data_IF_778022762467
#
_entry.id   IF_778022762467
#
_cell.length_a   1.000
_cell.length_b   1.000
_cell.length_c   1.000
_cell.angle_alpha   90.00
_cell.angle_beta   90.00
_cell.angle_gamma   90.00
#
_symmetry.space_group_name_H-M   'P 1'
#
loop_
_entity.id
_entity.type
_entity.pdbx_description
1 polymer ?
#
# COMPACT_ATOMS: atom_id res chain seq x y z
N UNK A 1 -10.95 -13.88 2.00
CA UNK A 1 -12.64 -13.88 2.47
C UNK A 1 -13.28 -14.99 2.66
N UNK A 2 -13.68 -15.57 3.74
CA UNK A 2 -14.90 -16.49 3.59
C UNK A 2 -15.89 -16.50 2.70
N UNK A 3 -16.86 -17.27 1.88
CA UNK A 3 -17.79 -17.50 1.20
C UNK A 3 -18.77 -16.84 1.68
N UNK A 4 -20.33 -16.06 1.63
CA UNK A 4 -21.07 -15.64 2.14
C UNK A 4 -22.38 -16.30 1.33
N UNK A 5 -23.20 -16.85 2.65
CA UNK A 5 -24.54 -17.47 1.55
C UNK A 5 -25.09 -16.34 0.88
N UNK A 6 -25.86 -16.51 -0.36
CA UNK A 6 -26.30 -15.84 -1.05
C UNK A 6 -27.13 -16.40 -1.82
N UNK A 7 -28.64 -15.80 -1.54
CA UNK A 7 -30.14 -16.36 -1.80
C UNK A 7 -30.31 -16.00 -4.08
N UNK A 8 -30.06 -17.04 -4.25
CA UNK A 8 -29.50 -16.78 -6.06
C UNK A 8 -31.33 -17.22 -6.18
N UNK A 9 -32.06 -16.65 -6.99
CA UNK A 9 -33.27 -16.63 -7.79
C UNK A 9 -32.79 -17.15 -9.20
N UNK A 10 -33.76 -18.01 -9.51
CA UNK A 10 -33.43 -18.67 -10.68
C UNK A 10 -34.73 -18.08 -11.71
N UNK A 11 -35.19 -16.39 -11.91
CA UNK A 11 -35.78 -15.88 -12.10
C UNK A 11 -36.21 -16.13 -13.69
N UNK A 12 -37.77 -16.87 -13.83
CA UNK A 12 -38.26 -16.59 -15.01
C UNK A 12 -38.78 -15.86 -16.04
N UNK A 13 -38.08 -15.34 -16.48
CA UNK A 13 -37.98 -13.83 -17.68
C UNK A 13 -39.31 -13.72 -18.60
N UNK A 14 -40.06 -15.61 -18.88
CA UNK A 14 -41.35 -15.37 -19.85
C UNK A 14 -42.19 -15.07 -18.69
N UNK A 15 -42.51 -15.95 -17.59
CA UNK A 15 -43.33 -15.73 -16.91
C UNK A 15 -43.60 -14.30 -16.59
N UNK A 16 -42.55 -13.54 -15.78
CA UNK A 16 -42.59 -12.68 -15.54
C UNK A 16 -43.35 -11.16 -16.65
N UNK A 17 -42.41 -11.53 -17.72
CA UNK A 17 -42.94 -10.50 -18.63
C UNK A 17 -45.06 -11.28 -19.28
N UNK A 18 -45.06 -12.23 -19.51
CA UNK A 18 -46.80 -12.45 -19.41
C UNK A 18 -47.26 -11.40 -18.49
N UNK A 19 -46.63 -11.58 -17.24
CA UNK A 19 -47.27 -10.36 -16.23
C UNK A 19 -47.12 -9.03 -16.34
N UNK A 20 -46.24 -8.26 -17.04
CA UNK A 20 -46.14 -7.01 -17.17
C UNK A 20 -44.48 -7.06 -15.96
N UNK A 21 -44.02 -7.87 -15.74
CA UNK A 21 -43.08 -7.38 -14.52
C UNK A 21 -41.29 -7.17 -15.41
N UNK A 22 -41.15 -6.45 -14.33
CA UNK A 22 -39.56 -6.28 -14.97
C UNK A 22 -38.01 -6.60 -14.21
N UNK A 23 -37.56 -6.85 -14.67
CA UNK A 23 -36.06 -7.59 -13.49
C UNK A 23 -35.78 -6.34 -12.92
N UNK A 24 -36.20 -4.88 -12.90
CA UNK A 24 -36.19 -3.87 -12.00
C UNK A 24 -37.33 -3.72 -10.84
N UNK A 25 -38.59 -4.07 -10.78
CA UNK A 25 -39.48 -4.24 -10.04
C UNK A 25 -39.25 -5.52 -9.24
N UNK A 26 -38.60 -6.64 -9.93
CA UNK A 26 -38.21 -7.74 -8.95
C UNK A 26 -37.47 -7.14 -7.89
N UNK A 27 -36.48 -6.51 -8.32
CA UNK A 27 -34.95 -6.21 -7.16
C UNK A 27 -35.77 -5.44 -6.43
N UNK A 28 -36.99 -4.44 -6.62
CA UNK A 28 -37.38 -2.89 -5.90
C UNK A 28 -37.89 -4.16 -4.80
N UNK A 29 -38.74 -4.65 -5.15
CA UNK A 29 -39.97 -5.69 -4.18
C UNK A 29 -38.88 -6.54 -3.10
N UNK A 30 -37.93 -6.95 -3.47
CA UNK A 30 -36.89 -7.52 -3.01
C UNK A 30 -35.59 -6.92 -2.33
N UNK A 31 -35.56 -5.62 -2.23
CA UNK A 31 -34.89 -4.85 -1.37
C UNK A 31 -36.29 -4.33 -0.58
N UNK A 32 -37.06 -3.78 -0.50
CA UNK A 32 -38.33 -3.47 0.07
C UNK A 32 -38.74 -4.23 0.89
N UNK A 33 -38.25 -5.77 0.95
CA UNK A 33 -38.65 -6.94 1.88
C UNK A 33 -37.61 -6.77 2.69
N UNK A 34 -36.06 -7.30 2.26
CA UNK A 34 -35.37 -7.34 3.28
C UNK A 34 -34.72 -6.52 4.09
N UNK A 35 -34.16 -5.76 2.78
CA UNK A 35 -33.27 -4.31 3.79
C UNK A 35 -34.07 -3.32 3.80
N UNK A 36 -35.37 -3.16 3.01
CA UNK A 36 -36.08 -1.59 2.82
C UNK A 36 -35.31 -0.53 1.44
N UNK A 37 -36.15 -0.09 1.24
CA UNK A 37 -35.90 0.84 0.27
C UNK A 37 -35.50 2.27 0.75
N UNK A 38 -34.19 2.98 0.86
CA UNK A 38 -34.09 4.21 1.46
C UNK A 38 -34.84 5.16 0.94
N UNK A 39 -35.65 6.05 1.66
CA UNK A 39 -36.43 7.15 1.11
C UNK A 39 -36.15 8.36 1.42
N UNK A 40 -35.66 8.50 2.28
CA UNK A 40 -35.06 9.98 2.74
C UNK A 40 -33.50 9.83 4.18
N UNK A 41 -33.38 11.14 4.82
CA UNK A 41 -32.41 10.84 5.89
C UNK A 41 -32.81 11.63 7.15
N UNK A 42 -33.03 11.59 7.76
CA UNK A 42 -33.30 12.18 9.17
C UNK A 42 -32.21 12.81 9.69
N UNK A 43 -32.03 13.98 10.09
CA UNK A 43 -31.05 14.78 10.69
C UNK A 43 -30.95 15.25 12.50
N UNK A 44 -30.24 14.88 13.17
CA UNK A 44 -30.53 14.47 14.84
C UNK A 44 -28.96 15.10 15.27
N UNK A 45 -28.67 17.00 14.71
CA UNK A 45 -27.84 17.39 14.98
C UNK A 45 -27.00 16.65 13.92
N UNK A 46 -25.49 16.28 14.59
CA UNK A 46 -24.47 15.67 13.84
C UNK A 46 -24.84 14.38 13.55
N UNK A 47 -25.70 13.61 13.65
CA UNK A 47 -25.99 12.70 13.18
C UNK A 47 -27.04 12.42 11.84
N UNK A 48 -26.64 11.59 11.32
CA UNK A 48 -27.75 10.98 9.97
C UNK A 48 -28.41 9.89 10.34
N UNK A 49 -29.61 9.90 9.80
CA UNK A 49 -30.25 8.37 10.07
C UNK A 49 -30.86 8.55 9.09
N UNK A 50 -31.04 7.41 8.11
CA UNK A 50 -31.78 7.02 6.90
C UNK A 50 -33.08 6.25 7.22
N UNK A 51 -33.71 7.12 6.45
CA UNK A 51 -35.12 6.40 6.64
C UNK A 51 -35.41 5.34 5.64
N UNK A 52 -36.01 4.13 6.05
CA UNK A 52 -36.37 2.83 4.69
C UNK A 52 -37.61 2.88 5.06
N UNK A 53 -38.31 2.37 3.32
CA UNK A 53 -39.36 1.87 3.59
C UNK A 53 -39.15 0.35 2.94
N UNK A 54 -39.76 -0.23 4.13
CA UNK A 54 -39.95 -1.68 4.09
C UNK A 54 -41.22 -2.32 3.56
N UNK A 55 -41.54 -3.31 2.80
CA UNK A 55 -42.58 -4.38 2.89
C UNK A 55 -42.70 -5.20 3.87
N UNK A 56 -43.27 -5.65 4.91
CA UNK A 56 -44.43 -6.29 5.52
C UNK A 56 -45.43 -7.24 5.09
N UNK A 57 -45.64 -8.48 6.39
CA UNK A 57 -46.38 -9.36 6.06
C UNK A 57 -47.71 -8.50 6.59
N UNK A 58 -49.24 -9.09 6.34
CA UNK A 58 -50.28 -8.90 6.32
C UNK A 58 -50.22 -8.49 8.31
N UNK A 59 -49.51 -9.38 9.07
CA UNK A 59 -49.42 -9.28 10.00
C UNK A 59 -48.66 -8.20 10.67
N UNK A 60 -47.77 -7.60 9.92
CA UNK A 60 -47.06 -6.68 10.24
C UNK A 60 -45.36 -6.92 10.79
N UNK A 61 -45.22 -8.63 10.21
CA UNK A 61 -44.17 -8.86 10.64
C UNK A 61 -43.20 -8.83 9.40
N UNK A 62 -41.96 -8.69 9.18
CA UNK A 62 -40.88 -9.37 8.46
C UNK A 62 -41.00 -10.25 7.83
N UNK A 63 -40.99 -10.13 6.35
CA UNK A 63 -41.25 -11.51 5.34
C UNK A 63 -40.26 -12.44 5.88
N UNK A 64 -40.80 -13.66 6.58
CA UNK A 64 -40.01 -14.89 6.44
C UNK A 64 -39.86 -15.49 5.44
N UNK A 65 -40.39 -15.67 4.74
CA UNK A 65 -40.44 -16.28 3.53
C UNK A 65 -40.36 -15.55 1.90
N UNK A 66 -39.07 -15.28 1.65
CA UNK A 66 -39.38 -14.64 0.67
C UNK A 66 -39.63 -15.34 -0.53
N UNK A 67 -39.91 -16.53 -0.81
CA UNK A 67 -41.13 -16.61 -2.10
C UNK A 67 -42.30 -16.03 -2.00
N UNK A 68 -42.77 -15.42 -1.17
CA UNK A 68 -44.08 -15.45 -0.87
C UNK A 68 -43.98 -13.55 -0.90
N UNK A 69 -43.00 -13.22 -0.98
CA UNK A 69 -42.86 -11.54 -1.21
C UNK A 69 -43.65 -10.82 -2.45
N UNK A 70 -44.57 -10.10 -2.61
CA UNK A 70 -45.36 -9.50 -3.43
C UNK A 70 -44.30 -8.69 -4.63
N UNK A 71 -44.14 -9.25 -5.78
CA UNK A 71 -44.07 -8.00 -6.80
C UNK A 71 -44.65 -7.22 -6.81
N UNK A 72 -44.30 -6.19 -7.17
CA UNK A 72 -45.54 -4.91 -7.26
C UNK A 72 -44.60 -4.45 -8.79
N UNK A 73 -45.72 -4.36 -10.32
CA UNK A 73 -44.90 -3.71 -11.43
C UNK A 73 -45.55 -1.87 -10.82
N UNK A 74 -44.24 -1.11 -11.49
CA UNK A 74 -43.76 -0.36 -11.86
C UNK A 74 -44.64 1.16 -12.41
N UNK A 75 -45.13 -0.26 -13.72
CA UNK A 75 -45.87 0.70 -14.83
C UNK A 75 -47.52 -0.36 -14.51
N UNK A 76 -48.40 0.37 -14.46
CA UNK A 76 -49.62 0.01 -14.49
C UNK A 76 -50.26 -0.73 -15.32
N UNK A 77 -50.47 -1.93 -15.14
CA UNK A 77 -50.85 -3.40 -16.06
C UNK A 77 -52.60 -3.07 -16.26
N UNK A 78 -52.79 -2.92 -17.72
CA UNK A 78 -54.46 -3.54 -17.69
C UNK A 78 -54.67 -5.06 -17.46
N UNK A 79 -54.04 -5.41 -17.25
CA UNK A 79 -54.44 -7.25 -16.98
C UNK A 79 -55.35 -7.17 -15.80
N UNK A 80 -55.02 -6.41 -14.61
CA UNK A 80 -55.90 -6.64 -13.48
C UNK A 80 -57.56 -6.11 -13.94
N UNK A 81 -57.91 -5.09 -14.65
CA UNK A 81 -58.55 -4.21 -15.41
C UNK A 81 -59.92 -5.04 -16.15
N UNK A 82 -58.97 -6.35 -17.19
CA UNK A 82 -59.59 -7.24 -18.13
C UNK A 82 -60.21 -8.03 -17.10
N UNK A 83 -60.49 -8.15 -15.62
CA UNK A 83 -60.87 -8.84 -14.78
C UNK A 83 -62.86 -8.89 -15.13
N UNK A 84 -63.66 -10.04 -15.38
CA UNK A 84 -64.35 -9.71 -15.62
C UNK A 84 -65.77 -9.04 -14.60
N UNK A 85 -65.26 -8.92 -13.27
CA UNK A 85 -65.83 -8.24 -12.18
C UNK A 85 -65.44 -7.06 -12.37
N UNK A 86 -64.13 -6.52 -12.56
CA UNK A 86 -63.88 -5.01 -12.99
C UNK A 86 -64.14 -4.65 -13.97
N UNK A 87 -64.63 -5.16 -15.39
CA UNK A 87 -65.25 -4.42 -16.40
C UNK A 87 -66.59 -4.18 -16.02
N UNK A 88 -67.73 -5.11 -15.61
CA UNK A 88 -68.82 -4.68 -14.99
C UNK A 88 -69.11 -4.00 -14.29
N UNK A 89 -67.87 -3.15 -13.50
CA UNK A 89 -68.29 -2.04 -12.32
C UNK A 89 -67.57 -1.34 -13.18
N UNK A 90 -66.53 -1.17 -14.14
CA UNK A 90 -66.18 0.04 -14.90
C UNK A 90 -67.28 0.13 -15.70
N UNK A 91 -68.08 -0.33 -16.83
CA UNK A 91 -69.72 0.08 -17.17
C UNK A 91 -70.62 0.50 -16.74
N UNK A 92 -70.63 -0.12 -15.15
CA UNK A 92 -71.69 0.42 -14.20
C UNK A 92 -71.37 1.17 -13.80
N UNK A 93 -70.09 2.29 -13.55
CA UNK A 93 -69.63 3.55 -13.21
C UNK A 93 -69.47 3.67 -11.55
N UNK A 94 -69.25 2.29 -11.09
CA UNK A 94 -69.22 1.75 -9.59
C UNK A 94 -67.70 1.37 -8.72
N UNK A 95 -66.67 1.63 -9.88
CA UNK A 95 -65.67 1.52 -9.83
C UNK A 95 -65.24 2.63 -8.84
N UNK A 96 -64.58 2.57 -7.76
CA UNK A 96 -64.07 3.45 -6.78
C UNK A 96 -62.42 3.72 -7.27
N UNK A 97 -62.01 4.77 -7.09
CA UNK A 97 -60.60 4.92 -6.80
C UNK A 97 -59.74 4.57 -6.73
N UNK A 98 -59.63 4.16 -5.64
CA UNK A 98 -58.72 3.05 -4.95
C UNK A 98 -58.92 1.79 -5.48
N UNK A 99 -60.24 1.03 -5.89
CA UNK A 99 -60.24 -0.01 -6.63
C UNK A 99 -59.26 -0.49 -8.19
N UNK A 100 -59.74 1.41 -8.62
CA UNK A 100 -58.67 1.06 -10.08
C UNK A 100 -57.45 1.03 -9.65
N UNK A 101 -56.91 1.89 -8.40
CA UNK A 101 -55.83 1.96 -8.66
C UNK A 101 -55.16 0.16 -8.15
N UNK A 102 -55.76 -0.45 -6.98
CA UNK A 102 -55.50 -1.57 -6.78
C UNK A 102 -55.35 -2.36 -8.15
N UNK A 103 -56.47 -2.22 -8.87
CA UNK A 103 -56.39 -3.26 -10.06
C UNK A 103 -55.59 -2.83 -11.37
N UNK A 104 -54.93 -1.78 -11.46
CA UNK A 104 -53.91 -1.56 -12.24
C UNK A 104 -52.50 -1.50 -11.46
N UNK A 105 -52.18 -1.91 -9.96
CA UNK A 105 -50.91 -2.52 -9.79
C UNK A 105 -50.97 -3.94 -9.32
N UNK A 106 -51.09 -4.55 -10.09
CA UNK A 106 -50.81 -6.12 -10.07
C UNK A 106 -49.61 -6.36 -9.42
N UNK A 107 -49.72 -7.40 -8.10
CA UNK A 107 -48.96 -8.06 -7.35
C UNK A 107 -49.04 -9.21 -7.64
N UNK A 108 -47.76 -10.07 -7.56
CA UNK A 108 -47.55 -11.30 -7.83
C UNK A 108 -46.44 -11.85 -6.99
N UNK A 109 -46.58 -12.76 -6.25
CA UNK A 109 -45.91 -13.87 -5.44
C UNK A 109 -44.58 -14.03 -6.38
N UNK A 110 -43.36 -14.14 -5.75
CA UNK A 110 -42.28 -14.23 -6.45
C UNK A 110 -41.90 -15.56 -7.06
N UNK A 111 -42.34 -16.73 -6.15
CA UNK A 111 -42.43 -17.85 -6.77
C UNK A 111 -43.04 -18.05 -7.84
N UNK A 112 -43.79 -17.32 -8.56
CA UNK A 112 -44.66 -17.37 -9.74
C UNK A 112 -43.65 -17.15 -10.74
N UNK A 113 -42.75 -16.23 -10.51
CA UNK A 113 -41.92 -15.92 -11.46
C UNK A 113 -40.56 -16.56 -11.54
N UNK A 114 -40.59 -17.31 -10.60
CA UNK A 114 -38.99 -17.93 -10.07
C UNK A 114 -39.04 -19.08 -10.74
N UNK A 115 -38.03 -20.24 -11.10
CA UNK A 115 -38.08 -21.53 -11.52
C UNK A 115 -37.26 -21.89 -9.86
N UNK A 116 -36.88 -21.32 -8.79
CA UNK A 116 -35.93 -22.31 -7.96
C UNK A 116 -35.20 -20.85 -7.28
N UNK A 117 -35.53 -20.92 -5.98
CA UNK A 117 -34.88 -19.60 -5.21
C UNK A 117 -34.14 -21.08 -4.24
N UNK A 118 -32.68 -20.79 -4.56
CA UNK A 118 -31.79 -21.46 -3.68
C UNK A 118 -30.41 -20.65 -3.07
N UNK A 119 -29.39 -21.25 -2.23
CA UNK A 119 -28.74 -21.09 -1.00
C UNK A 119 -27.72 -21.38 -2.04
N UNK A 120 -27.00 -19.96 -2.56
CA UNK A 120 -25.31 -20.66 -3.09
C UNK A 120 -24.59 -19.75 -2.41
N UNK A 121 -23.18 -20.48 -2.09
CA UNK A 121 -22.42 -19.88 -1.62
C UNK A 121 -21.20 -19.04 -3.00
N UNK A 122 -21.24 -17.61 -2.60
CA UNK A 122 -20.71 -17.13 -3.42
C UNK A 122 -19.43 -16.35 -2.73
N UNK A 123 -18.27 -15.82 -3.86
CA UNK A 123 -17.08 -14.82 -2.76
C UNK A 123 -17.56 -13.53 -2.92
N UNK A 124 -17.23 -12.92 -1.74
CA UNK A 124 -18.04 -11.52 -1.67
C UNK A 124 -17.25 -10.99 -2.43
N UNK A 125 -16.04 -10.94 -2.73
CA UNK A 125 -14.97 -9.91 -3.62
C UNK A 125 -14.13 -10.92 -4.57
N UNK A 126 -14.11 -10.89 -6.01
CA UNK A 126 -13.20 -11.90 -6.35
C UNK A 126 -11.76 -10.31 -7.06
N UNK A 127 -10.88 -10.66 -6.10
CA UNK A 127 -9.64 -10.10 -6.18
C UNK A 127 -8.96 -9.87 -7.85
N UNK A 128 -8.46 -8.77 -8.54
CA UNK A 128 -7.97 -9.29 -9.30
C UNK A 128 -6.67 -8.70 -9.72
N UNK A 129 -5.78 -9.32 -10.04
CA UNK A 129 -4.21 -8.53 -10.37
C UNK A 129 -3.67 -8.43 -11.97
N UNK A 130 -4.23 -7.51 -12.47
CA UNK A 130 -3.46 -7.09 -14.21
C UNK A 130 -4.81 -7.67 -15.18
N UNK A 131 -5.87 -7.36 -14.05
CA UNK A 131 -7.35 -8.10 -15.14
C UNK A 131 -7.26 -9.80 -14.94
N UNK A 132 -6.46 -10.87 -14.36
CA UNK A 132 -6.59 -11.81 -14.05
C UNK A 132 -6.41 -12.44 -12.24
N UNK A 133 -7.70 -13.44 -12.28
CA UNK A 133 -8.05 -13.54 -11.01
C UNK A 133 -7.01 -13.83 -10.00
N UNK A 134 -6.80 -13.83 -9.01
CA UNK A 134 -5.55 -13.39 -7.74
C UNK A 134 -6.38 -14.08 -6.62
N UNK A 135 -5.69 -14.41 -5.96
CA UNK A 135 -5.79 -14.89 -4.47
C UNK A 135 -4.42 -13.93 -3.64
N UNK A 136 -4.75 -13.69 -2.48
CA UNK A 136 -3.96 -12.88 -2.01
C UNK A 136 -3.83 -13.54 -0.14
N UNK A 137 -2.52 -14.31 0.00
CA UNK A 137 -2.45 -14.30 1.35
C UNK A 137 -1.69 -13.86 2.10
N UNK A 138 -2.19 -12.86 3.04
CA UNK A 138 -1.31 -12.15 3.69
C UNK A 138 -1.09 -13.11 5.30
N UNK A 139 0.46 -12.65 5.80
CA UNK A 139 0.72 -12.40 6.80
C UNK A 139 1.68 -11.42 7.34
N UNK A 140 1.71 -11.82 8.44
CA UNK A 140 2.28 -10.43 9.60
C UNK A 140 3.43 -10.89 10.46
N UNK A 141 5.17 -10.14 10.44
CA UNK A 141 5.88 -11.09 11.66
C UNK A 141 5.39 -10.61 12.85
N UNK A 142 6.02 -11.76 13.33
CA UNK A 142 5.89 -11.22 15.01
C UNK A 142 6.21 -10.16 15.61
N UNK A 143 5.93 -9.59 16.48
CA UNK A 143 6.10 -8.02 17.25
C UNK A 143 7.98 -7.61 16.84
N UNK A 144 8.85 -7.27 16.80
CA UNK A 144 10.18 -7.49 17.27
C UNK A 144 10.92 -8.09 16.03
N UNK A 145 10.25 -8.65 15.21
CA UNK A 145 10.95 -9.28 13.86
C UNK A 145 10.30 -8.33 12.79
N UNK A 146 12.00 -8.34 11.66
CA UNK A 146 12.25 -7.54 10.55
C UNK A 146 11.30 -8.34 9.48
N UNK A 147 10.43 -7.68 8.72
CA UNK A 147 9.94 -8.21 7.61
C UNK A 147 10.45 -8.90 6.43
N UNK A 148 11.85 -8.49 6.24
CA UNK A 148 12.71 -8.70 5.63
C UNK A 148 13.21 -10.19 5.85
N UNK A 149 13.57 -10.47 7.21
CA UNK A 149 13.63 -11.59 7.60
C UNK A 149 12.63 -12.46 7.95
N UNK A 150 11.84 -12.06 8.09
CA UNK A 150 10.44 -12.68 8.23
C UNK A 150 9.91 -13.81 6.55
N UNK A 151 10.47 -13.02 5.89
CA UNK A 151 10.24 -12.91 4.20
C UNK A 151 11.25 -14.26 3.75
N UNK A 152 12.00 -14.05 3.99
CA UNK A 152 13.76 -14.95 3.72
C UNK A 152 13.39 -16.50 3.89
N UNK A 153 13.00 -16.23 5.43
CA UNK A 153 13.20 -17.65 5.96
C UNK A 153 12.09 -18.37 5.72
N UNK A 154 10.58 -17.84 5.14
CA UNK A 154 9.33 -18.40 4.33
C UNK A 154 9.70 -18.93 2.91
N UNK A 155 9.76 -17.58 2.41
CA UNK A 155 10.60 -17.21 0.82
C UNK A 155 10.76 -18.68 -0.04
N UNK A 156 11.65 -19.49 0.69
CA UNK A 156 12.40 -20.79 0.15
C UNK A 156 11.58 -21.91 -0.17
N UNK A 157 10.37 -22.16 1.15
CA UNK A 157 9.24 -23.15 0.89
C UNK A 157 8.20 -22.59 0.13
N UNK A 158 7.92 -21.34 -0.04
CA UNK A 158 6.95 -21.04 -0.63
C UNK A 158 7.11 -21.20 -2.24
N UNK A 159 8.73 -20.64 -2.65
CA UNK A 159 8.62 -20.84 -3.78
C UNK A 159 9.01 -22.32 -4.27
N UNK A 160 9.25 -23.06 -3.70
CA UNK A 160 9.45 -24.46 -4.16
C UNK A 160 7.77 -24.83 -4.25
N UNK A 161 6.70 -24.47 -3.73
CA UNK A 161 5.14 -25.15 -3.93
C UNK A 161 5.04 -25.23 -5.72
N UNK A 162 4.63 -26.49 -6.09
CA UNK A 162 4.37 -26.54 -7.27
C UNK A 162 3.42 -26.40 -7.97
N UNK A 163 2.99 -25.46 -8.80
CA UNK A 163 1.56 -24.43 -8.82
C UNK A 163 1.45 -24.97 -10.28
N UNK A 164 0.11 -24.95 -10.16
CA UNK A 164 -0.71 -25.74 -11.36
C UNK A 164 -0.23 -24.24 -12.87
N UNK A 165 -0.76 -25.17 -14.04
CA UNK A 165 0.11 -24.68 -15.09
C UNK A 165 -1.31 -23.68 -15.21
N UNK A 166 -0.93 -22.13 -15.51
CA UNK A 166 -1.23 -21.11 -15.57
C UNK A 166 -1.33 -20.19 -14.30
N UNK A 167 -0.84 -20.60 -13.27
CA UNK A 167 -0.91 -19.98 -11.71
C UNK A 167 0.41 -19.43 -11.81
N UNK A 168 1.05 -17.96 -11.35
CA UNK A 168 2.05 -17.43 -10.89
C UNK A 168 1.84 -17.20 -9.80
N UNK A 169 2.99 -17.00 -9.05
CA UNK A 169 3.25 -16.09 -7.65
C UNK A 169 3.81 -15.45 -7.63
N UNK A 170 3.52 -14.30 -7.18
CA UNK A 170 3.82 -12.43 -7.18
C UNK A 170 3.99 -11.84 -5.35
N UNK A 171 5.32 -11.77 -5.19
CA UNK A 171 5.24 -11.25 -3.76
C UNK A 171 5.02 -9.62 -4.03
N UNK A 172 3.81 -9.37 -3.02
CA UNK A 172 3.59 -7.42 -2.97
C UNK A 172 3.47 -7.14 -1.71
N UNK A 173 3.37 -6.26 -1.68
CA UNK A 173 3.31 -5.29 -0.12
C UNK A 173 4.70 -4.27 -0.12
N UNK A 174 5.77 -4.82 1.01
CA UNK A 174 7.02 -4.51 1.20
C UNK A 174 7.96 -4.78 0.50
N UNK A 175 7.94 -5.60 0.00
CA UNK A 175 8.88 -6.48 -1.11
C UNK A 175 8.94 -5.95 -2.51
N UNK A 176 7.43 -5.46 -2.96
CA UNK A 176 7.25 -5.40 -4.21
C UNK A 176 7.16 -3.59 -4.60
N UNK A 177 7.46 -2.95 -3.19
CA UNK A 177 7.46 -1.47 -2.93
C UNK A 177 8.95 -1.27 -2.15
N UNK A 178 9.54 -2.30 -1.93
CA UNK A 178 11.19 -1.74 -2.37
C UNK A 178 11.84 -2.32 -3.26
N UNK A 179 11.09 -3.30 -4.05
CA UNK A 179 12.00 -3.59 -5.91
C UNK A 179 11.70 -2.34 -6.23
N UNK A 180 10.49 -1.61 -6.24
CA UNK A 180 10.15 -0.67 -7.40
C UNK A 180 11.14 0.38 -6.48
N UNK A 181 11.16 1.00 -6.04
CA UNK A 181 11.67 1.95 -4.95
C UNK A 181 13.63 1.94 -5.00
N UNK A 182 13.84 0.45 -5.13
CA UNK A 182 15.17 -0.02 -5.89
C UNK A 182 15.41 0.56 -7.11
N UNK A 183 14.75 -0.15 -8.22
CA UNK A 183 14.88 -0.09 -9.84
C UNK A 183 14.88 1.60 -9.70
N UNK A 184 13.94 2.26 -9.57
CA UNK A 184 13.92 4.34 -9.18
C UNK A 184 15.33 4.70 -8.64
N UNK A 185 16.01 4.21 -7.70
CA UNK A 185 16.82 4.54 -6.54
C UNK A 185 18.29 4.18 -8.14
N UNK A 186 18.48 3.17 -8.52
CA UNK A 186 19.54 2.56 -8.94
C UNK A 186 19.58 3.32 -10.34
N UNK A 187 18.19 3.71 -11.00
CA UNK A 187 18.27 4.47 -12.62
C UNK A 187 18.62 5.68 -12.21
N UNK A 188 18.18 6.12 -11.13
CA UNK A 188 19.02 7.90 -10.87
C UNK A 188 20.37 7.94 -10.72
N UNK A 189 20.66 6.77 -9.72
CA UNK A 189 22.12 6.95 -9.48
C UNK A 189 22.83 7.36 -9.89
N UNK A 190 23.45 6.35 -11.30
CA UNK A 190 24.49 7.26 -11.97
C UNK A 190 24.37 8.91 -12.55
N UNK A 191 23.69 9.58 -12.70
CA UNK A 191 23.26 10.92 -12.92
C UNK A 191 23.97 11.51 -11.94
N UNK A 192 23.47 10.85 -10.65
CA UNK A 192 23.86 11.77 -9.36
C UNK A 192 25.51 11.67 -8.84
N UNK A 193 25.90 10.42 -9.31
CA UNK A 193 27.53 10.33 -9.14
C UNK A 193 28.58 11.51 -10.03
N UNK A 194 28.02 11.27 -11.18
CA UNK A 194 28.15 12.04 -12.72
C UNK A 194 28.26 13.68 -11.82
N UNK A 195 27.05 13.81 -11.43
CA UNK A 195 26.52 15.70 -11.18
C UNK A 195 27.70 15.63 -9.88
N UNK A 196 27.69 14.76 -9.48
CA UNK A 196 28.60 15.07 -8.05
C UNK A 196 30.25 15.50 -7.92
N UNK A 197 30.78 14.53 -8.97
CA UNK A 197 31.87 14.14 -9.37
C UNK A 197 32.15 15.42 -10.03
N UNK A 198 31.54 16.14 -11.28
CA UNK A 198 31.56 17.51 -11.72
C UNK A 198 31.74 18.52 -10.70
N UNK A 199 30.48 18.71 -9.88
CA UNK A 199 30.68 19.71 -8.24
C UNK A 199 31.52 19.87 -8.12
N UNK A 200 32.40 18.30 -7.87
CA UNK A 200 33.55 18.42 -6.64
C UNK A 200 34.67 18.77 -7.61
N UNK A 201 35.14 18.62 -9.17
CA UNK A 201 35.46 19.13 -10.08
C UNK A 201 35.60 20.29 -9.77
N UNK A 202 34.48 21.34 -10.19
CA UNK A 202 34.37 22.57 -10.08
C UNK A 202 35.09 23.31 -9.15
N UNK A 203 34.73 22.80 -7.96
CA UNK A 203 34.95 23.24 -6.63
C UNK A 203 36.17 23.21 -6.41
N UNK A 204 37.26 22.23 -6.57
CA UNK A 204 38.45 22.24 -5.99
C UNK A 204 39.76 22.99 -7.53
N UNK A 205 39.01 22.52 -8.32
CA UNK A 205 39.40 23.21 -9.27
C UNK A 205 40.85 22.56 -10.07
N UNK A 206 40.75 20.82 -9.50
CA UNK A 206 41.47 19.92 -9.33
C UNK A 206 40.66 19.02 -9.68
N UNK A 207 41.14 17.52 -10.13
CA UNK A 207 41.15 16.08 -10.50
C UNK A 207 41.49 14.97 -9.27
N UNK A 208 42.54 15.58 -8.72
CA UNK A 208 43.03 14.16 -8.03
C UNK A 208 42.36 14.68 -6.06
N UNK A 209 41.75 15.56 -5.90
CA UNK A 209 40.86 15.75 -4.75
C UNK A 209 39.63 15.06 -4.97
N UNK A 210 38.93 15.07 -5.64
CA UNK A 210 38.05 14.18 -5.58
C UNK A 210 38.09 12.51 -5.66
N UNK A 211 38.85 12.95 -6.59
CA UNK A 211 39.27 11.00 -6.65
C UNK A 211 39.70 10.47 -5.32
N UNK A 212 40.63 11.14 -4.38
CA UNK A 212 40.66 10.95 -2.78
C UNK A 212 39.55 10.50 -2.25
N UNK A 213 39.04 11.54 -1.88
CA UNK A 213 37.30 12.00 -1.62
C UNK A 213 36.90 10.36 -1.96
N UNK A 214 36.66 10.12 -3.25
CA UNK A 214 36.01 8.82 -3.94
C UNK A 214 36.15 7.36 -3.19
N UNK A 215 38.35 6.66 -3.33
CA UNK A 215 38.37 5.88 -3.19
C UNK A 215 38.52 5.77 -1.53
N UNK A 216 37.58 6.34 -0.54
CA UNK A 216 37.62 6.46 0.56
C UNK A 216 36.07 5.58 0.75
N UNK A 217 35.20 5.64 -0.46
CA UNK A 217 33.77 5.66 -0.44
C UNK A 217 33.43 4.17 0.01
N UNK A 218 34.56 2.92 -1.01
CA UNK A 218 34.20 1.49 -0.59
C UNK A 218 34.88 1.39 0.93
N UNK A 219 35.52 2.04 1.64
CA UNK A 219 35.86 1.80 2.97
C UNK A 219 34.58 1.94 3.88
N UNK A 220 34.00 2.77 3.61
CA UNK A 220 32.50 2.87 4.34
C UNK A 220 32.21 1.33 4.33
N UNK A 221 31.55 0.83 3.42
CA UNK A 221 31.15 -0.21 3.55
C UNK A 221 31.20 -1.45 4.04
N UNK A 222 32.81 -1.12 4.12
CA UNK A 222 33.09 -2.13 5.49
C UNK A 222 32.61 -2.22 6.67
N UNK A 223 32.56 -0.93 7.24
CA UNK A 223 32.15 -0.35 8.25
C UNK A 223 30.45 -0.68 8.51
N UNK A 224 29.69 -0.41 7.21
CA UNK A 224 28.16 -0.78 7.33
C UNK A 224 28.08 -2.11 7.67
N UNK A 225 28.84 -3.06 6.74
CA UNK A 225 28.38 -4.33 6.95
C UNK A 225 28.61 -5.02 8.00
N UNK A 226 29.87 -4.35 8.47
CA UNK A 226 30.33 -4.81 10.22
C UNK A 226 29.80 -4.84 11.08
N UNK A 227 28.37 -4.00 11.43
CA UNK A 227 27.71 -3.67 12.01
C UNK A 227 26.64 -4.01 11.94
N UNK A 228 25.91 -4.37 10.42
CA UNK A 228 24.53 -4.85 10.52
C UNK A 228 25.26 -6.34 10.58
N UNK A 229 26.52 -7.33 10.55
CA UNK A 229 26.69 -8.11 10.94
C UNK A 229 26.63 -8.64 12.62
N UNK A 230 27.36 -7.69 13.05
CA UNK A 230 27.02 -7.84 14.85
C UNK A 230 25.57 -7.46 15.48
N UNK A 231 24.63 -6.59 14.53
CA UNK A 231 23.87 -6.50 14.76
C UNK A 231 22.31 -7.58 14.58
N UNK A 232 22.81 -8.40 13.55
CA UNK A 232 22.04 -9.48 13.10
C UNK A 232 20.91 -8.83 12.47
N UNK A 233 20.94 -7.63 11.49
CA UNK A 233 20.36 -7.21 10.60
C UNK A 233 20.38 -7.31 8.82
N UNK A 234 19.14 -7.50 8.59
CA UNK A 234 19.79 -7.48 6.58
C UNK A 234 19.80 -6.27 5.91
N UNK A 235 20.63 -6.29 5.45
CA UNK A 235 20.80 -5.18 3.91
C UNK A 235 19.34 -5.05 3.66
N UNK A 236 18.27 -4.23 3.87
CA UNK A 236 16.94 -3.85 3.14
C UNK A 236 17.41 -2.81 2.35
N UNK A 237 16.50 -2.32 1.37
CA UNK A 237 16.44 -0.93 1.09
C UNK A 237 16.35 0.05 2.52
N UNK A 238 15.64 0.11 3.24
CA UNK A 238 15.95 1.36 4.43
C UNK A 238 17.35 1.09 4.89
N UNK A 239 18.25 0.55 4.66
CA UNK A 239 19.92 0.18 5.14
C UNK A 239 20.32 0.87 3.96
N UNK A 240 20.04 0.88 2.66
CA UNK A 240 20.40 1.60 1.39
C UNK A 240 20.63 2.84 1.62
N UNK A 241 18.82 3.56 2.29
CA UNK A 241 18.77 4.83 2.34
C UNK A 241 19.63 5.37 3.18
N UNK A 242 19.77 4.63 3.94
CA UNK A 242 21.19 5.28 5.49
C UNK A 242 22.16 5.41 4.87
N UNK A 243 22.93 3.95 4.43
CA UNK A 243 24.06 3.80 3.55
C UNK A 243 24.61 5.38 2.36
N UNK A 244 23.11 5.62 1.79
CA UNK A 244 23.56 6.97 1.15
C UNK A 244 23.56 8.40 1.60
N UNK A 245 22.78 7.91 2.85
CA UNK A 245 22.98 9.63 3.50
C UNK A 245 24.18 9.69 4.32
N UNK A 246 24.77 8.30 4.21
CA UNK A 246 26.69 8.15 5.01
C UNK A 246 27.27 8.88 3.66
N UNK A 247 27.18 8.32 2.42
CA UNK A 247 27.97 8.67 1.40
C UNK A 247 27.74 10.15 1.68
N UNK A 248 26.93 11.35 1.16
CA UNK A 248 26.77 12.54 1.38
C UNK A 248 27.57 13.30 2.46
N UNK A 249 27.28 12.68 4.00
CA UNK A 249 28.47 13.27 5.00
C UNK A 249 29.30 12.62 4.66
N UNK A 250 30.24 11.73 4.43
CA UNK A 250 31.58 11.03 4.75
C UNK A 250 32.06 11.96 3.35
N UNK A 251 31.68 12.42 1.98
CA UNK A 251 32.02 14.07 1.29
C UNK A 251 31.96 14.95 1.48
N UNK A 252 30.95 15.30 2.57
CA UNK A 252 31.23 16.53 2.92
C UNK A 252 32.34 16.57 4.09
N UNK A 253 32.48 15.93 4.95
CA UNK A 253 34.08 15.97 5.61
C UNK A 253 34.82 15.80 5.06
N UNK A 254 35.04 14.78 3.85
CA UNK A 254 36.40 14.80 3.32
C UNK A 254 36.22 16.35 2.28
N UNK A 255 35.24 16.91 2.16
CA UNK A 255 35.57 18.16 1.38
C UNK A 255 36.49 19.15 2.25
N UNK A 256 35.43 19.23 3.16
CA UNK A 256 36.44 20.72 4.95
C UNK A 256 37.43 20.21 4.67
N UNK A 257 37.98 18.82 5.39
CA UNK A 257 39.43 18.36 5.46
C UNK A 257 40.44 18.72 4.32
N UNK A 258 39.62 18.42 3.26
CA UNK A 258 40.61 19.00 1.73
C UNK A 258 40.94 20.72 1.48
N UNK A 259 39.85 21.17 1.95
CA UNK A 259 40.03 23.06 1.97
C UNK A 259 40.59 23.02 2.93
N UNK A 260 40.38 22.18 4.13
CA UNK A 260 41.35 22.80 5.47
C UNK A 260 43.06 23.02 5.00
N UNK A 261 43.17 21.83 4.34
CA UNK A 261 44.95 21.20 3.74
C UNK A 261 45.21 22.37 2.92
N UNK A 262 44.58 22.61 1.72
CA UNK A 262 44.59 24.10 0.80
C UNK A 262 44.62 24.99 1.55
N UNK A 263 44.26 25.57 2.19
CA UNK A 263 44.21 26.44 3.26
C UNK A 263 46.00 26.89 3.94
N UNK A 264 46.07 25.55 4.45
CA UNK A 264 47.41 25.79 5.21
C UNK A 264 48.52 25.71 4.10
N UNK A 265 48.43 24.97 3.20
CA UNK A 265 49.33 25.35 2.15
C UNK A 265 49.86 26.09 1.28
N UNK A 266 48.25 26.79 0.38
CA UNK A 266 48.59 28.19 0.68
C UNK A 266 49.56 28.95 1.68
N UNK A 267 48.94 28.69 3.13
CA UNK A 267 49.84 30.12 3.53
C UNK A 267 51.06 29.77 3.78
N UNK A 268 52.08 28.70 3.00
CA UNK A 268 53.36 28.44 2.57
C UNK A 268 53.49 27.01 4.04
N UNK A 269 52.52 26.66 4.61
CA UNK A 269 53.04 25.85 5.88
C UNK A 269 53.77 24.36 5.37
N UNK A 270 54.79 23.98 5.63
CA UNK A 270 55.26 22.72 5.11
C UNK A 270 54.02 21.51 5.05
N UNK A 271 54.27 20.90 3.77
CA UNK A 271 53.40 19.82 3.59
C UNK A 271 52.75 18.94 4.54
N UNK A 272 53.99 18.48 5.12
CA UNK A 272 53.48 17.06 6.51
C UNK A 272 53.18 17.88 7.54
N UNK A 273 53.35 18.68 7.85
CA UNK A 273 52.72 19.64 9.09
C UNK A 273 51.81 20.37 8.47
N UNK A 274 51.15 20.81 7.59
CA UNK A 274 49.67 20.86 6.91
C UNK A 274 48.96 19.85 7.48
N UNK A 275 49.19 18.79 6.65
CA UNK A 275 48.29 17.41 6.71
C UNK A 275 47.87 17.19 8.18
N UNK A 276 48.35 16.99 9.09
CA UNK A 276 48.82 16.87 10.66
C UNK A 276 47.65 17.80 11.47
N UNK A 277 48.17 19.07 10.73
CA UNK A 277 47.52 20.07 11.66
C UNK A 277 45.74 20.15 11.22
N UNK A 278 45.81 19.76 10.13
CA UNK A 278 44.05 20.15 9.66
C UNK A 278 43.53 19.10 10.01
N UNK A 279 44.18 17.43 10.13
CA UNK A 279 43.54 16.35 10.68
C UNK A 279 43.42 16.58 11.60
N UNK A 280 44.33 17.66 12.76
CA UNK A 280 43.97 17.45 14.32
C UNK A 280 43.21 18.76 14.62
N UNK A 281 42.85 19.42 13.61
CA UNK A 281 42.15 20.93 13.84
C UNK A 281 40.36 20.33 13.41
N UNK A 282 40.60 19.27 12.95
CA UNK A 282 38.42 18.66 12.35
C UNK A 282 38.49 17.49 13.27
N UNK A 283 39.46 16.69 13.67
CA UNK A 283 38.95 15.41 14.50
C UNK A 283 38.18 15.83 15.64
N UNK A 284 38.44 16.90 16.62
CA UNK A 284 37.01 17.23 17.63
C UNK A 284 36.08 17.88 16.86
N UNK A 285 35.66 18.27 15.99
CA UNK A 285 34.16 18.62 15.52
C UNK A 285 33.83 17.03 14.52
N UNK A 286 34.15 16.97 14.10
CA UNK A 286 34.13 15.80 13.46
C UNK A 286 33.70 14.31 14.36
N UNK A 287 34.40 14.31 15.72
CA UNK A 287 34.30 12.90 15.91
C UNK A 287 33.01 13.85 17.24
N UNK A 288 32.80 14.70 17.62
CA UNK A 288 31.29 14.86 18.22
C UNK A 288 30.03 14.88 17.36
N UNK A 289 30.56 15.44 16.13
CA UNK A 289 28.96 14.95 15.19
C UNK A 289 28.38 13.76 15.32
N UNK A 290 29.91 12.84 15.18
CA UNK A 290 29.19 11.41 14.66
C UNK A 290 29.31 10.75 16.02
N UNK A 291 29.70 10.63 17.24
CA UNK A 291 29.06 10.73 18.48
C UNK A 291 27.83 10.88 18.87
N UNK A 292 27.51 12.07 18.54
CA UNK A 292 25.79 12.68 18.70
C UNK A 292 24.83 11.77 17.53
N UNK A 293 25.47 11.64 16.64
CA UNK A 293 24.32 11.26 15.55
C UNK A 293 24.08 9.49 16.29
N UNK A 294 25.66 8.61 16.57
CA UNK A 294 25.62 7.40 17.04
C UNK A 294 24.47 7.36 18.11
N UNK A 295 24.92 7.58 19.28
CA UNK A 295 24.17 7.87 19.93
C UNK A 295 22.78 8.46 20.46
N UNK A 296 21.98 8.98 19.22
CA UNK A 296 20.91 8.99 18.78
C UNK A 296 20.22 7.79 17.69
N UNK A 297 21.08 7.19 17.24
CA UNK A 297 20.25 6.07 16.22
C UNK A 297 20.40 5.23 17.58
N UNK A 298 21.25 5.02 18.83
CA UNK A 298 20.95 3.50 19.69
C UNK A 298 19.64 3.75 20.09
N UNK A 299 18.59 4.45 20.59
CA UNK A 299 17.01 3.56 20.29
C UNK A 299 16.31 3.44 19.31
N UNK A 300 16.88 3.55 17.64
CA UNK A 300 16.25 3.18 16.62
C UNK A 300 16.56 1.70 16.67
N UNK A 301 17.71 0.60 17.22
CA UNK A 301 18.15 0.11 16.85
C UNK A 301 17.54 -1.41 17.11
N UNK A 302 16.50 -1.35 18.37
CA UNK A 302 15.46 -2.56 19.17
C UNK A 302 14.35 -2.49 17.32
N UNK A 303 14.40 -1.59 16.76
CA UNK A 303 12.89 -1.26 15.89
C UNK A 303 13.56 -2.28 15.05
N UNK A 304 12.05 -2.48 14.35
CA UNK A 304 11.99 -3.84 13.37
C UNK A 304 12.12 -2.89 11.91
N UNK A 305 11.60 -1.52 11.45
CA UNK A 305 11.66 -0.83 10.59
C UNK A 305 12.83 -0.26 10.33
N UNK A 306 13.61 0.33 11.47
CA UNK A 306 14.57 1.96 11.43
C UNK A 306 15.89 1.16 11.83
N UNK A 307 15.56 -0.29 12.30
CA UNK A 307 16.76 -0.83 13.01
C UNK A 307 18.26 -1.31 11.79
N UNK A 308 17.72 -1.29 10.98
CA UNK A 308 18.54 -1.44 9.77
C UNK A 308 18.82 -0.14 8.98
N UNK A 309 18.35 1.14 9.63
CA UNK A 309 19.29 2.14 9.08
C UNK A 309 19.82 2.57 10.24
N UNK A 310 19.32 1.99 11.56
CA UNK A 310 20.25 2.77 12.75
C UNK A 310 21.51 1.80 12.59
N UNK A 311 21.60 0.65 12.49
CA UNK A 311 22.81 0.08 11.95
C UNK A 311 24.05 0.66 11.38
N UNK A 312 22.91 0.55 9.98
CA UNK A 312 24.08 0.83 8.71
C UNK A 312 24.26 2.64 8.90
N UNK A 313 24.16 3.52 9.24
CA UNK A 313 24.32 4.29 9.91
C UNK A 313 25.38 4.76 11.03
N UNK A 314 25.21 3.98 12.07
CA UNK A 314 25.77 3.55 12.96
C UNK A 314 27.27 3.31 12.73
N UNK A 315 27.31 1.92 11.97
CA UNK A 315 28.33 0.91 10.99
C UNK A 315 29.11 1.92 10.10
N UNK A 316 28.43 2.58 9.70
CA UNK A 316 29.14 3.50 8.57
C UNK A 316 29.95 5.06 8.90
N UNK A 317 29.18 5.72 9.98
CA UNK A 317 29.61 6.55 10.61
C UNK A 317 30.68 6.05 11.56
N UNK A 318 30.98 5.83 12.52
CA UNK A 318 32.24 4.97 13.40
C UNK A 318 33.76 4.72 12.29
N UNK A 319 32.76 3.80 11.34
CA UNK A 319 34.36 3.67 10.60
C UNK A 319 34.48 4.99 9.47
N UNK A 320 33.31 5.74 8.95
CA UNK A 320 33.79 6.79 8.31
C UNK A 320 34.55 7.64 8.85
N UNK A 321 34.16 8.14 9.92
CA UNK A 321 35.28 9.05 10.77
C UNK A 321 36.86 8.50 11.12
N UNK A 322 36.74 7.25 11.24
CA UNK A 322 37.86 6.78 11.12
C UNK A 322 38.43 7.54 10.18
N UNK A 323 38.53 6.72 8.80
CA UNK A 323 38.58 6.53 7.26
C UNK A 323 38.90 8.02 7.07
N UNK A 324 37.91 9.00 7.30
CA UNK A 324 38.33 10.77 7.00
C UNK A 324 39.57 11.04 7.59
N UNK A 325 39.59 10.56 8.64
CA UNK A 325 40.75 11.24 9.64
C UNK A 325 42.28 10.76 9.26
N UNK A 326 42.06 9.68 9.19
CA UNK A 326 43.36 8.57 9.11
C UNK A 326 43.95 8.10 7.35
N UNK A 327 42.80 8.25 6.63
CA UNK A 327 43.14 7.81 5.19
C UNK A 327 43.09 8.85 4.43
N UNK A 328 42.28 9.59 4.07
CA UNK A 328 42.15 11.01 3.73
C UNK A 328 43.51 11.75 3.70
N UNK A 329 44.55 11.81 4.71
CA UNK A 329 45.61 12.77 4.83
C UNK A 329 46.82 11.58 4.62
N UNK A 330 46.82 10.44 4.72
CA UNK A 330 47.32 9.64 4.37
C UNK A 330 47.35 9.45 2.30
N UNK A 331 46.14 9.51 2.07
CA UNK A 331 46.00 9.05 0.60
C UNK A 331 46.28 10.54 -0.54
N UNK A 332 46.30 11.70 0.82
CA UNK A 332 46.76 12.86 -0.35
C UNK A 332 48.67 13.02 -0.39
N UNK A 333 49.03 12.60 0.88
CA UNK A 333 50.46 12.52 1.20
C UNK A 333 50.67 11.55 -0.04
N UNK A 334 50.38 10.75 -0.71
CA UNK A 334 51.17 9.61 -1.34
C UNK A 334 50.61 10.14 -2.60
N UNK A 335 49.38 10.98 -3.24
CA UNK A 335 49.24 11.37 -4.37
C UNK A 335 49.42 12.58 -4.81
N UNK A 336 49.85 13.27 -3.85
CA UNK A 336 51.15 15.03 -4.26
C UNK A 336 51.89 14.91 -3.88
N UNK A 337 52.64 13.91 -2.83
CA UNK A 337 54.37 14.16 -2.73
C UNK A 337 54.51 12.47 -3.79
#
# INVERSE_FOLDING_TARGET
EPQIPVLSIEYDQAAARALGLSRSDVSMSLLSANGGIPIGSFYEGIHRDNIYLKCLDEKGQPIENLGNTQVFSTLPSLNGLMNEENIVKLKAGTLSKEELVESLMGSTPLKQISKSIDIRWEDPVVPRYNGQRSQRVQCSPAPGIETEKARQIIARRIEQIELPQGYTLHWQGEKSASDESMEYLFKNFPLAIILMIAILIMLFKDYRKPIIIFCSLPMLLVGVVAVMLLTDKTFNFVAIVGTLGLIGMLIKNGIVLMDEITLQLNQGVEPITALVDSAQSRLRPVTMAALTTILGMIPLLPDAMFGSLAASIMGGLTFGTLITLLFIPVLYACLLY
#
